data_IF_685588811654
#
_entry.id   IF_685588811654
#
_cell.length_a   1.000
_cell.length_b   1.000
_cell.length_c   1.000
_cell.angle_alpha   90.00
_cell.angle_beta   90.00
_cell.angle_gamma   90.00
#
_symmetry.space_group_name_H-M   'P 1'
#
loop_
_entity.id
_entity.type
_entity.pdbx_description
1 polymer ?
#
# COMPACT_ATOMS: atom_id res chain seq x y z
N UNK A 1 -33.73 12.01 -7.57
CA UNK A 1 -32.94 13.44 -7.31
C UNK A 1 -31.83 12.76 -7.23
N UNK A 2 -30.80 13.34 -7.84
CA UNK A 2 -29.58 12.96 -7.99
C UNK A 2 -28.80 13.36 -6.48
N UNK A 3 -27.75 12.45 -6.10
CA UNK A 3 -27.35 12.88 -5.04
C UNK A 3 -26.20 13.84 -5.22
N UNK A 4 -25.83 14.61 -4.76
CA UNK A 4 -24.69 15.25 -4.70
C UNK A 4 -23.35 14.55 -4.29
N UNK A 5 -22.60 14.74 -5.63
CA UNK A 5 -21.34 13.85 -5.08
C UNK A 5 -20.88 14.14 -3.50
N UNK A 6 -20.36 13.35 -3.34
CA UNK A 6 -19.36 13.43 -2.00
C UNK A 6 -18.35 14.06 -2.35
N UNK A 7 -18.40 15.28 -1.87
CA UNK A 7 -17.00 16.06 -1.87
C UNK A 7 -15.84 15.81 -0.89
N UNK A 8 -15.24 15.16 -1.16
CA UNK A 8 -13.55 14.67 -0.45
C UNK A 8 -12.97 15.72 -0.89
N UNK A 9 -12.31 16.80 0.11
CA UNK A 9 -11.04 18.05 -0.10
C UNK A 9 -9.91 16.92 -0.10
N UNK A 10 -9.23 17.90 -1.44
CA UNK A 10 -8.00 17.23 -1.67
C UNK A 10 -7.39 16.91 -0.34
N UNK A 11 -7.54 17.77 0.68
CA UNK A 11 -5.96 18.11 1.26
C UNK A 11 -6.61 16.28 2.55
N UNK A 12 -8.09 16.29 2.72
CA UNK A 12 -8.38 14.80 3.49
C UNK A 12 -7.71 13.98 2.19
N UNK A 13 -8.20 13.85 1.18
CA UNK A 13 -7.26 12.26 0.35
C UNK A 13 -5.65 12.43 0.72
N UNK A 14 -5.69 13.48 0.76
CA UNK A 14 -3.26 13.69 0.44
C UNK A 14 -3.69 12.90 2.39
N UNK A 15 -4.17 12.93 3.37
CA UNK A 15 -3.99 12.51 4.44
C UNK A 15 -4.28 11.29 4.18
N UNK A 16 -5.42 11.00 3.85
CA UNK A 16 -5.73 9.76 3.86
C UNK A 16 -4.82 8.65 2.89
N UNK A 17 -3.90 9.12 1.82
CA UNK A 17 -2.76 8.46 1.43
C UNK A 17 -1.70 8.33 2.18
N UNK A 18 -1.30 9.16 2.99
CA UNK A 18 -0.09 9.08 3.74
C UNK A 18 -0.29 8.21 5.05
N UNK A 19 -1.57 7.76 5.12
CA UNK A 19 -1.71 7.76 6.45
C UNK A 19 -1.91 5.71 5.63
N UNK A 20 -2.85 5.45 4.49
CA UNK A 20 -2.40 4.27 3.57
C UNK A 20 -1.38 3.40 4.16
N UNK A 21 -0.28 4.65 3.18
CA UNK A 21 1.32 4.45 2.69
C UNK A 21 2.28 4.21 3.94
N UNK A 22 2.09 4.69 4.99
CA UNK A 22 2.52 4.13 6.60
C UNK A 22 1.82 2.87 7.04
N UNK A 23 0.40 2.46 6.93
CA UNK A 23 0.10 1.84 7.69
C UNK A 23 0.80 0.38 6.25
N UNK A 24 1.34 0.77 5.32
CA UNK A 24 1.51 -0.39 4.29
C UNK A 24 3.16 -0.71 4.89
N UNK A 25 4.04 0.66 4.89
CA UNK A 25 5.25 0.21 4.93
C UNK A 25 5.18 -0.51 6.62
N UNK A 26 4.55 -0.40 7.65
CA UNK A 26 4.38 -1.06 9.00
C UNK A 26 4.26 -2.84 8.52
N UNK A 27 3.26 -2.95 7.57
CA UNK A 27 2.92 -4.17 7.47
C UNK A 27 3.92 -4.71 6.54
N UNK A 28 4.49 -3.98 5.71
CA UNK A 28 5.79 -4.52 5.00
C UNK A 28 6.94 -4.78 5.55
N UNK A 29 7.28 -4.14 7.06
CA UNK A 29 8.45 -4.06 7.97
C UNK A 29 7.78 -5.71 8.66
N UNK A 30 6.39 -5.69 9.00
CA UNK A 30 5.93 -6.71 10.12
C UNK A 30 6.14 -8.13 9.03
N UNK A 31 6.26 -8.21 7.79
CA UNK A 31 5.98 -9.71 7.01
C UNK A 31 7.44 -9.82 6.88
N UNK A 32 8.47 -8.81 6.40
CA UNK A 32 9.59 -9.18 5.94
C UNK A 32 10.28 -9.87 7.65
N UNK A 33 10.19 -9.47 8.74
CA UNK A 33 10.42 -9.87 10.46
C UNK A 33 9.50 -11.18 10.73
N UNK A 34 8.54 -11.28 9.70
CA UNK A 34 7.71 -13.18 10.84
C UNK A 34 8.78 -13.63 9.49
N UNK A 35 9.05 -13.84 8.00
CA UNK A 35 9.94 -14.31 7.20
C UNK A 35 10.96 -14.67 7.60
N UNK A 36 11.77 -13.84 8.53
CA UNK A 36 12.98 -13.70 9.01
C UNK A 36 13.34 -14.75 9.52
N UNK A 37 12.10 -14.94 10.50
CA UNK A 37 11.69 -15.62 12.14
C UNK A 37 11.39 -16.81 11.77
N UNK A 38 10.69 -17.01 10.41
CA UNK A 38 10.05 -18.46 10.20
C UNK A 38 11.72 -19.25 9.31
N UNK A 39 12.24 -18.64 8.41
CA UNK A 39 13.64 -19.03 7.93
C UNK A 39 14.75 -19.50 9.11
N UNK A 40 14.85 -18.58 10.20
CA UNK A 40 15.64 -18.77 11.31
C UNK A 40 15.04 -20.24 12.07
N UNK A 41 13.72 -20.14 12.19
CA UNK A 41 13.38 -21.72 12.95
C UNK A 41 13.20 -22.56 11.79
N UNK A 42 13.26 -22.64 10.64
CA UNK A 42 13.50 -23.43 9.90
C UNK A 42 15.13 -24.05 9.74
N UNK A 43 15.69 -22.98 9.90
CA UNK A 43 17.78 -23.67 9.77
C UNK A 43 17.46 -24.41 11.08
N UNK A 44 17.07 -23.80 12.05
CA UNK A 44 16.84 -24.46 13.47
C UNK A 44 16.93 -25.94 13.62
N UNK A 45 15.40 -26.13 13.08
CA UNK A 45 14.80 -27.94 13.19
C UNK A 45 16.15 -28.35 11.84
N UNK A 46 16.01 -27.96 10.88
CA UNK A 46 17.48 -28.69 10.15
C UNK A 46 18.33 -28.92 10.83
N UNK A 47 18.75 -28.03 11.95
CA UNK A 47 20.41 -28.28 12.50
C UNK A 47 19.82 -29.39 13.21
N UNK A 48 18.86 -29.62 14.23
CA UNK A 48 18.05 -30.91 15.07
C UNK A 48 18.44 -31.90 14.04
N UNK A 49 17.70 -32.02 13.02
CA UNK A 49 17.68 -32.80 12.30
C UNK A 49 18.89 -33.79 12.12
N UNK A 50 19.93 -32.78 11.23
CA UNK A 50 21.38 -32.84 10.78
C UNK A 50 22.08 -33.64 11.98
N UNK A 51 21.95 -32.97 13.68
CA UNK A 51 22.25 -33.64 14.97
C UNK A 51 21.67 -34.87 15.40
N UNK A 52 20.43 -35.04 15.23
CA UNK A 52 19.93 -36.28 15.35
C UNK A 52 20.36 -37.97 14.41
N UNK A 53 20.49 -36.66 13.45
CA UNK A 53 21.00 -38.71 12.54
C UNK A 53 22.35 -38.76 12.56
N UNK A 54 23.45 -37.30 12.62
CA UNK A 54 24.58 -37.70 13.03
C UNK A 54 25.19 -38.41 14.15
N UNK A 55 24.19 -38.47 15.24
CA UNK A 55 23.87 -39.08 16.49
C UNK A 55 23.60 -40.21 16.35
N UNK A 56 22.47 -40.43 16.18
CA UNK A 56 21.86 -42.46 15.29
C UNK A 56 23.30 -42.91 14.97
N UNK A 57 23.73 -42.27 13.47
CA UNK A 57 25.37 -42.87 13.19
C UNK A 57 26.34 -43.36 14.28
N UNK A 58 26.69 -42.36 15.16
CA UNK A 58 27.29 -42.10 16.17
C UNK A 58 27.36 -43.64 17.16
N UNK A 59 25.69 -43.25 17.31
CA UNK A 59 25.18 -44.64 18.35
C UNK A 59 25.14 -46.09 17.47
N UNK A 60 24.89 -46.12 16.00
CA UNK A 60 24.96 -47.55 15.39
C UNK A 60 26.64 -48.04 15.42
N UNK A 61 27.76 -46.82 15.50
CA UNK A 61 29.31 -47.64 14.85
C UNK A 61 29.44 -48.14 16.82
N UNK A 62 29.23 -47.52 17.71
CA UNK A 62 29.33 -47.87 18.90
C UNK A 62 28.60 -48.93 19.25
N UNK A 63 27.51 -49.57 18.77
CA UNK A 63 26.98 -50.80 19.06
C UNK A 63 27.76 -51.80 18.10
N UNK A 64 28.35 -51.17 16.97
CA UNK A 64 28.86 -52.42 16.30
C UNK A 64 30.02 -52.49 17.25
N UNK A 65 31.11 -51.54 17.43
CA UNK A 65 31.82 -51.63 17.84
C UNK A 65 31.80 -52.62 19.56
N UNK A 66 30.49 -52.55 20.24
CA UNK A 66 30.97 -53.59 21.53
C UNK A 66 30.35 -54.96 21.16
N UNK A 67 29.50 -55.01 19.74
CA UNK A 67 29.10 -56.06 19.22
C UNK A 67 30.44 -56.92 19.05
N UNK A 68 31.43 -56.27 18.18
CA UNK A 68 33.05 -56.61 17.74
C UNK A 68 33.49 -57.36 18.95
N UNK A 69 33.61 -56.70 19.89
CA UNK A 69 34.46 -56.81 21.08
C UNK A 69 33.61 -57.77 21.92
N UNK A 70 32.54 -57.80 22.45
CA UNK A 70 31.79 -59.21 22.83
C UNK A 70 32.06 -60.53 21.90
N UNK A 71 32.06 -60.19 20.75
CA UNK A 71 32.15 -61.80 19.82
C UNK A 71 33.98 -62.21 19.51
N UNK A 72 34.99 -61.37 19.89
CA UNK A 72 35.93 -61.63 19.82
C UNK A 72 37.09 -61.91 21.46
N UNK A 73 36.42 -61.17 22.31
CA UNK A 73 37.12 -61.31 23.64
C UNK A 73 35.94 -61.70 24.83
N UNK A 74 36.01 -62.56 25.68
CA UNK A 74 35.13 -62.70 26.72
C UNK A 74 35.30 -60.97 27.26
N UNK A 75 33.94 -60.26 27.42
CA UNK A 75 33.94 -58.84 27.85
C UNK A 75 33.97 -59.56 29.41
N UNK A 76 35.07 -58.35 29.97
CA UNK A 76 34.71 -58.28 31.54
C UNK A 76 33.60 -57.58 31.81
N UNK A 77 33.01 -57.61 33.07
CA UNK A 77 31.59 -57.80 33.10
C UNK A 77 31.44 -56.00 33.66
N UNK A 78 32.42 -55.38 34.17
CA UNK A 78 32.84 -53.86 34.21
C UNK A 78 32.72 -53.14 33.30
N UNK A 79 33.56 -53.64 31.83
CA UNK A 79 33.29 -53.22 30.64
C UNK A 79 31.74 -53.07 30.09
N UNK A 80 30.86 -54.44 30.09
CA UNK A 80 29.39 -54.37 29.90
C UNK A 80 29.12 -53.34 30.49
N UNK A 81 29.17 -53.55 31.40
CA UNK A 81 28.76 -52.13 32.12
C UNK A 81 28.33 -50.78 31.75
N UNK A 82 29.99 -50.55 32.12
CA UNK A 82 30.20 -49.19 31.44
C UNK A 82 29.69 -49.18 29.62
N UNK A 83 29.88 -50.01 28.66
CA UNK A 83 29.21 -49.98 27.59
C UNK A 83 27.50 -49.69 27.79
N UNK A 84 26.70 -50.35 28.26
CA UNK A 84 25.11 -50.19 28.74
C UNK A 84 24.94 -48.80 29.02
N UNK A 85 25.80 -48.35 29.96
CA UNK A 85 25.60 -47.16 30.66
C UNK A 85 26.20 -45.57 29.57
N UNK A 86 26.89 -46.03 28.38
CA UNK A 86 27.03 -45.47 27.33
C UNK A 86 26.33 -45.40 25.77
N UNK A 87 25.84 -46.07 26.11
CA UNK A 87 24.41 -46.56 25.36
C UNK A 87 23.19 -45.74 26.09
N UNK A 88 22.16 -46.12 26.66
CA UNK A 88 21.83 -45.35 28.12
C UNK A 88 22.09 -44.33 28.10
N UNK A 89 22.71 -43.23 27.85
CA UNK A 89 23.41 -41.90 27.94
C UNK A 89 23.02 -41.48 26.31
N UNK A 90 23.36 -42.33 25.15
CA UNK A 90 23.01 -41.65 24.40
C UNK A 90 21.57 -41.90 23.59
N UNK A 91 20.90 -42.87 24.47
CA UNK A 91 18.84 -42.80 23.85
C UNK A 91 19.07 -41.46 24.59
N UNK A 92 19.34 -41.52 26.16
CA UNK A 92 18.59 -39.75 26.55
C UNK A 92 18.87 -38.83 25.70
N UNK A 93 19.87 -38.24 25.11
CA UNK A 93 20.56 -37.73 24.49
C UNK A 93 19.96 -37.18 22.43
N UNK A 94 19.24 -38.88 22.12
CA UNK A 94 18.49 -39.23 20.54
C UNK A 94 17.43 -38.51 21.47
N UNK A 95 16.80 -38.92 22.57
CA UNK A 95 15.41 -38.31 22.95
C UNK A 95 15.20 -36.73 23.35
N UNK A 96 16.40 -36.30 23.72
CA UNK A 96 16.27 -34.83 23.96
C UNK A 96 16.14 -34.08 22.52
N UNK A 97 16.88 -34.56 21.95
CA UNK A 97 17.21 -34.19 19.96
C UNK A 97 15.84 -34.25 19.49
N UNK A 98 14.87 -35.27 19.73
CA UNK A 98 13.74 -35.49 19.02
C UNK A 98 12.56 -34.61 19.61
N UNK A 99 12.84 -34.26 20.80
CA UNK A 99 12.18 -33.64 21.31
C UNK A 99 11.96 -32.12 21.49
N UNK A 100 13.48 -31.63 20.92
CA UNK A 100 13.38 -30.83 20.43
C UNK A 100 13.10 -30.06 19.00
N UNK A 101 13.47 -31.22 17.79
CA UNK A 101 12.76 -31.07 16.60
C UNK A 101 11.48 -30.94 16.90
N UNK A 102 10.52 -31.71 17.59
CA UNK A 102 9.27 -31.83 17.59
C UNK A 102 8.35 -30.29 18.50
N UNK A 103 9.30 -29.50 19.27
CA UNK A 103 9.22 -28.45 19.30
C UNK A 103 9.48 -27.31 18.23
N UNK A 104 10.45 -27.55 17.49
CA UNK A 104 10.56 -26.72 16.49
C UNK A 104 10.08 -26.86 15.41
N UNK A 105 9.38 -27.82 15.49
CA UNK A 105 8.31 -28.45 14.25
C UNK A 105 6.56 -27.63 14.73
N UNK A 106 6.64 -27.64 15.99
CA UNK A 106 5.42 -26.56 16.48
C UNK A 106 5.56 -25.55 16.23
N UNK A 107 6.38 -24.86 16.49
CA UNK A 107 7.08 -23.61 16.27
C UNK A 107 7.00 -22.81 14.95
N UNK A 108 7.21 -24.02 14.14
CA UNK A 108 7.21 -23.91 12.64
C UNK A 108 6.03 -23.87 12.03
N UNK A 109 5.32 -24.34 12.52
CA UNK A 109 3.47 -24.31 12.23
C UNK A 109 3.22 -23.15 12.46
N UNK A 110 3.24 -22.29 14.21
CA UNK A 110 2.34 -21.30 14.40
C UNK A 110 3.25 -20.33 13.36
N UNK A 111 4.71 -20.53 13.27
CA UNK A 111 5.05 -19.11 12.37
C UNK A 111 4.66 -19.09 11.12
N UNK A 112 4.04 -20.17 10.27
CA UNK A 112 3.65 -20.25 8.61
C UNK A 112 2.31 -19.65 9.01
N UNK A 113 1.65 -19.67 9.88
CA UNK A 113 0.57 -19.43 9.89
C UNK A 113 0.26 -17.92 10.43
N UNK A 114 1.41 -17.39 11.29
CA UNK A 114 1.78 -15.99 11.49
C UNK A 114 2.10 -15.19 9.76
N UNK A 115 3.25 -15.65 9.70
CA UNK A 115 3.59 -15.46 7.74
C UNK A 115 2.60 -15.27 6.99
N UNK A 116 1.53 -16.33 6.93
CA UNK A 116 0.57 -16.28 6.11
C UNK A 116 -0.49 -15.23 6.54
N UNK A 117 -0.90 -14.78 7.36
CA UNK A 117 -1.87 -13.55 7.91
C UNK A 117 -0.76 -12.72 8.00
N UNK A 118 0.57 -12.46 8.18
CA UNK A 118 1.29 -10.98 7.57
C UNK A 118 0.82 -10.46 6.00
N UNK A 119 0.98 -11.85 5.55
CA UNK A 119 1.28 -11.31 3.90
C UNK A 119 -0.17 -11.30 3.14
N UNK A 120 -1.65 -11.70 4.45
CA UNK A 120 -2.82 -11.37 3.86
C UNK A 120 -2.73 -9.80 4.08
N UNK A 121 -2.62 -9.49 5.13
CA UNK A 121 -2.54 -8.16 5.68
C UNK A 121 -1.86 -6.91 5.10
N UNK A 122 -0.39 -7.74 4.87
CA UNK A 122 0.12 -6.74 3.72
C UNK A 122 -0.80 -6.35 2.17
N UNK A 123 -0.87 -7.97 1.63
CA UNK A 123 -1.49 -7.64 0.79
C UNK A 123 -2.12 -6.27 0.77
N UNK A 124 -3.79 -6.42 1.84
CA UNK A 124 -4.88 -5.57 1.82
C UNK A 124 -4.27 -4.01 2.31
N UNK A 125 -2.93 -4.05 2.94
CA UNK A 125 -2.95 -2.51 3.22
C UNK A 125 -2.11 -2.06 1.77
N UNK A 126 -1.67 -2.76 0.79
CA UNK A 126 -1.44 -2.36 -0.27
C UNK A 126 -2.44 -1.95 -1.00
N UNK A 127 -3.50 -2.66 -1.43
CA UNK A 127 -4.67 -2.43 -2.27
C UNK A 127 -5.27 -0.76 -1.98
N UNK A 128 -5.68 -1.11 -0.30
CA UNK A 128 -5.83 0.08 0.00
C UNK A 128 -5.15 1.20 -0.19
N UNK A 129 -3.84 1.21 -0.23
CA UNK A 129 -3.18 2.29 -0.73
C UNK A 129 -3.54 3.02 -2.28
N UNK A 130 -3.47 1.85 -3.15
CA UNK A 130 -3.52 2.00 -4.84
C UNK A 130 -4.72 2.58 -4.69
N UNK A 131 -6.24 2.40 -4.01
CA UNK A 131 -7.06 3.06 -3.66
C UNK A 131 -7.25 3.98 -2.95
N UNK A 132 -6.22 4.29 -2.37
CA UNK A 132 -6.26 5.86 -1.87
C UNK A 132 -5.40 6.86 -2.74
N UNK A 133 -4.85 6.14 -3.81
CA UNK A 133 -3.59 6.81 -5.09
C UNK A 133 -5.23 7.04 -6.03
N UNK A 134 -5.89 6.31 -6.09
CA UNK A 134 -6.89 6.33 -7.70
C UNK A 134 -7.62 7.30 -7.20
N UNK A 135 -8.20 7.40 -5.79
CA UNK A 135 -9.13 8.73 -4.70
C UNK A 135 -8.31 9.78 -5.09
N UNK A 136 -7.39 10.42 -5.30
CA UNK A 136 -5.96 11.33 -5.00
C UNK A 136 -6.57 11.84 -6.39
N UNK A 137 -5.86 10.81 -7.39
CA UNK A 137 -6.02 10.76 -9.07
C UNK A 137 -7.23 11.49 -9.33
N UNK A 138 -8.60 10.81 -8.94
CA UNK A 138 -9.71 11.33 -9.00
C UNK A 138 -10.10 12.55 -8.74
N UNK A 139 -9.31 12.57 -7.37
CA UNK A 139 -9.90 14.30 -6.60
C UNK A 139 -9.34 15.27 -7.47
N UNK A 140 -7.70 14.98 -8.19
CA UNK A 140 -7.55 15.86 -8.68
C UNK A 140 -7.78 16.55 -9.91
N UNK A 141 -8.21 15.16 -11.13
CA UNK A 141 -9.28 15.81 -12.03
C UNK A 141 -10.61 16.19 -11.87
N UNK A 142 -11.36 16.29 -10.78
CA UNK A 142 -12.73 17.01 -10.52
C UNK A 142 -12.24 18.34 -10.43
N UNK A 143 -10.97 18.50 -9.55
CA UNK A 143 -10.66 19.61 -9.18
C UNK A 143 -10.26 20.90 -10.34
N UNK A 144 -9.60 20.14 -11.19
CA UNK A 144 -9.16 20.69 -12.37
C UNK A 144 -10.55 20.77 -13.27
N UNK A 145 -11.05 20.25 -13.84
CA UNK A 145 -12.54 20.25 -14.26
C UNK A 145 -13.50 21.47 -13.90
N UNK A 146 -13.38 21.45 -12.51
CA UNK A 146 -14.23 22.15 -11.62
C UNK A 146 -14.10 23.82 -12.08
N UNK A 147 -12.62 24.01 -11.50
CA UNK A 147 -11.83 25.21 -12.62
C UNK A 147 -11.53 25.58 -13.96
N UNK A 148 -11.80 24.89 -14.54
CA UNK A 148 -12.33 25.02 -15.98
C UNK A 148 -13.44 25.49 -16.37
N UNK A 149 -14.61 24.49 -15.38
CA UNK A 149 -16.10 25.12 -15.50
C UNK A 149 -16.12 26.72 -15.07
N UNK A 150 -15.32 27.03 -13.76
CA UNK A 150 -15.62 28.40 -13.73
C UNK A 150 -14.71 29.67 -14.22
N UNK A 151 -13.64 29.02 -14.72
CA UNK A 151 -12.74 30.32 -15.72
C UNK A 151 -13.64 30.18 -17.03
N UNK A 152 -14.07 29.27 -17.65
CA UNK A 152 -14.99 29.48 -18.56
C UNK A 152 -16.28 30.34 -18.12
N UNK A 153 -16.88 30.07 -17.09
CA UNK A 153 -18.19 30.99 -16.92
C UNK A 153 -17.50 32.08 -16.55
N UNK A 154 -16.73 33.11 -15.98
CA UNK A 154 -16.28 33.82 -15.53
C UNK A 154 -16.04 34.54 -17.20
N UNK A 155 -15.67 33.71 -18.15
CA UNK A 155 -15.43 34.56 -19.34
C UNK A 155 -16.61 34.89 -19.98
N UNK A 156 -17.16 33.96 -19.86
CA UNK A 156 -19.14 34.14 -20.21
C UNK A 156 -19.93 34.98 -19.99
N UNK A 157 -19.71 35.62 -18.61
CA UNK A 157 -19.70 37.03 -17.56
C UNK A 157 -19.35 38.05 -17.95
N UNK A 158 -18.06 38.14 -18.31
CA UNK A 158 -16.98 39.12 -18.75
C UNK A 158 -17.70 39.85 -19.85
N UNK A 159 -17.67 38.63 -21.18
CA UNK A 159 -18.44 38.91 -22.64
C UNK A 159 -19.77 39.57 -22.55
N UNK A 160 -20.44 39.17 -21.51
CA UNK A 160 -21.76 39.63 -21.63
C UNK A 160 -21.85 40.91 -21.08
N UNK A 161 -20.76 41.01 -20.06
CA UNK A 161 -20.81 42.43 -19.50
C UNK A 161 -20.10 43.34 -20.46
N UNK A 162 -19.25 43.23 -21.78
CA UNK A 162 -19.12 44.19 -21.99
C UNK A 162 -19.76 44.25 -23.46
N UNK A 163 -20.49 43.20 -23.82
CA UNK A 163 -21.45 43.39 -24.88
C UNK A 163 -22.97 43.98 -24.89
N UNK A 164 -23.33 44.34 -23.62
CA UNK A 164 -23.93 44.88 -22.76
C UNK A 164 -23.37 46.46 -22.16
N UNK A 165 -22.45 46.35 -22.19
CA UNK A 165 -21.65 48.31 -21.90
C UNK A 165 -21.56 49.03 -23.88
N UNK A 166 -21.32 48.34 -24.39
CA UNK A 166 -21.29 48.50 -26.10
C UNK A 166 -22.36 48.79 -26.47
N UNK A 167 -23.52 48.08 -26.16
CA UNK A 167 -25.08 48.30 -26.39
C UNK A 167 -25.43 49.18 -25.49
N UNK A 168 -25.14 49.77 -24.79
CA UNK A 168 -25.30 51.11 -23.24
C UNK A 168 -24.76 52.33 -24.38
N UNK A 169 -23.30 52.08 -25.12
CA UNK A 169 -23.12 53.29 -25.63
C UNK A 169 -23.47 53.55 -26.69
N UNK A 170 -23.62 52.51 -27.35
CA UNK A 170 -24.55 52.68 -28.83
C UNK A 170 -25.51 53.61 -28.74
N UNK A 171 -26.66 52.69 -27.68
CA UNK A 171 -27.97 53.24 -27.48
C UNK A 171 -27.85 54.89 -27.36
N UNK A 172 -26.83 55.47 -26.02
CA UNK A 172 -26.68 56.60 -25.78
C UNK A 172 -26.15 57.86 -26.93
N UNK A 173 -25.14 57.01 -27.77
CA UNK A 173 -24.90 57.88 -28.80
C UNK A 173 -25.98 57.99 -29.91
N UNK A 174 -26.48 57.26 -30.12
CA UNK A 174 -28.30 57.15 -30.89
C UNK A 174 -29.12 58.15 -30.37
N UNK A 175 -29.15 58.67 -28.85
CA UNK A 175 -29.78 59.25 -28.43
C UNK A 175 -29.49 60.69 -28.15
N UNK A 176 -28.12 60.82 -28.19
CA UNK A 176 -27.37 62.49 -28.68
C UNK A 176 -27.26 62.51 -30.03
N UNK A 177 -27.66 61.75 -30.95
CA UNK A 177 -27.77 62.09 -32.56
C UNK A 177 -29.34 62.66 -32.55
N UNK A 178 -30.06 62.11 -31.94
CA UNK A 178 -31.84 62.34 -32.19
C UNK A 178 -32.18 63.55 -31.15
N UNK A 179 -31.39 63.89 -30.08
CA UNK A 179 -31.57 65.32 -29.51
C UNK A 179 -30.88 66.34 -30.07
N UNK A 180 -29.30 65.91 -30.86
CA UNK A 180 -28.77 67.33 -31.75
C UNK A 180 -29.89 67.31 -32.82
N UNK A 181 -30.55 66.04 -33.84
CA UNK A 181 -31.50 66.62 -34.79
C UNK A 181 -32.83 67.16 -34.15
N UNK A 182 -33.06 67.39 -32.95
CA UNK A 182 -33.98 67.58 -32.33
C UNK A 182 -34.01 69.68 -32.39
N UNK A 183 -32.86 69.84 -31.53
CA UNK A 183 -32.42 70.71 -31.64
C UNK A 183 -31.54 71.99 -32.12
N UNK A 184 -31.73 71.23 -33.60
CA UNK A 184 -31.17 72.26 -34.42
C UNK A 184 -32.32 73.10 -34.85
N UNK A 185 -32.24 74.74 -34.47
CA UNK A 185 -32.95 75.73 -34.74
C UNK A 185 -33.43 75.54 -36.30
N UNK A 186 -34.84 76.27 -36.13
CA UNK A 186 -35.85 75.98 -37.46
C UNK A 186 -35.31 76.47 -39.22
N UNK A 187 -34.44 77.85 -38.93
CA UNK A 187 -33.66 78.05 -39.79
C UNK A 187 -31.98 77.29 -40.34
N UNK A 188 -31.72 76.23 -39.58
CA UNK A 188 -30.78 75.17 -41.18
C UNK A 188 -31.57 74.16 -41.85
N UNK A 189 -32.93 73.55 -40.93
CA UNK A 189 -33.56 72.56 -41.63
C UNK A 189 -34.06 73.13 -42.80
N UNK A 190 -33.96 74.33 -43.53
CA UNK A 190 -34.68 74.38 -44.75
C UNK A 190 -34.03 74.81 -45.40
N UNK A 191 -32.51 75.38 -45.38
CA UNK A 191 -30.90 75.53 -46.34
C UNK A 191 -30.84 74.36 -46.87
N UNK A 192 -30.90 73.04 -45.91
CA UNK A 192 -30.42 71.59 -46.10
C UNK A 192 -31.59 71.22 -47.05
N UNK A 193 -32.70 71.37 -47.04
CA UNK A 193 -33.69 71.07 -48.27
C UNK A 193 -33.70 71.64 -49.28
N UNK A 194 -33.09 72.39 -49.70
CA UNK A 194 -32.50 73.73 -50.59
C UNK A 194 -31.26 73.25 -51.42
N UNK A 195 -30.87 72.52 -51.45
CA UNK A 195 -29.47 72.00 -51.98
C UNK A 195 -29.70 70.71 -52.44
N UNK A 196 -30.20 69.99 -52.92
CA UNK A 196 -30.72 68.96 -53.08
C UNK A 196 -31.24 69.39 -54.75
N UNK A 197 -30.11 68.91 -56.07
CA UNK A 197 -30.40 68.79 -57.18
C UNK A 197 -31.56 67.76 -57.51
#
# INVERSE_FOLDING_TARGET
MAQAPIRLELKAVRQLLLLRERRNDQARRALSETLRQLDLCQAQGQDARVSLTAHRKAWMELEQDIATQSHNVQMKGFEFQRNRARLDAMADQAARLQERINETDKTLATMQENAAEARHVFMKTEQRTHQAQDLLTGAKATLATERSMREEQELEDLNMARHNATLCRERSAQRKKLLSRLNTPADERQKRMSASP
#
